data_IF_234088794689
#
_entry.id   IF_234088794689
#
_cell.length_a   1.000
_cell.length_b   1.000
_cell.length_c   1.000
_cell.angle_alpha   90.00
_cell.angle_beta   90.00
_cell.angle_gamma   90.00
#
_symmetry.space_group_name_H-M   'P 1'
#
loop_
_entity.id
_entity.type
_entity.pdbx_description
1 polymer ?
#
# COMPACT_ATOMS: atom_id res chain seq x y z
N UNK A 1 29.53 -2.44 -1.65
CA UNK A 1 28.38 -1.74 -1.70
C UNK A 1 26.91 -2.29 -0.95
N UNK A 2 26.49 -1.65 0.08
CA UNK A 2 25.59 -2.20 1.05
C UNK A 2 24.75 -3.01 0.37
N UNK A 3 24.51 -4.29 1.19
CA UNK A 3 23.13 -5.48 1.05
C UNK A 3 21.73 -4.93 1.74
N UNK A 4 22.10 -3.34 2.06
CA UNK A 4 20.95 -2.78 2.43
C UNK A 4 19.80 -2.18 2.10
N UNK A 5 20.56 -1.14 1.08
CA UNK A 5 20.24 -0.87 -0.09
C UNK A 5 19.28 -1.05 -1.14
N UNK A 6 19.53 -3.12 -1.34
CA UNK A 6 19.15 -3.84 -2.14
C UNK A 6 17.76 -4.32 -1.96
N UNK A 7 17.79 -4.76 -0.35
CA UNK A 7 16.67 -5.41 -0.05
C UNK A 7 15.64 -4.16 0.37
N UNK A 8 15.89 -2.64 0.32
CA UNK A 8 14.63 -1.62 0.09
C UNK A 8 14.05 -1.73 -1.21
N UNK A 9 15.27 -1.76 -2.54
CA UNK A 9 14.99 -1.44 -3.44
C UNK A 9 13.63 -2.19 -3.86
N UNK A 10 13.70 -3.61 -3.31
CA UNK A 10 13.35 -4.62 -3.83
C UNK A 10 11.93 -4.73 -3.11
N UNK A 11 11.94 -4.34 -2.09
CA UNK A 11 10.79 -4.03 -1.20
C UNK A 11 10.17 -3.04 -1.93
N UNK A 12 10.30 -1.71 -2.27
CA UNK A 12 9.56 -0.78 -2.76
C UNK A 12 9.50 -1.39 -4.29
N UNK A 13 9.91 -1.72 -5.06
CA UNK A 13 9.63 -2.65 -6.39
C UNK A 13 8.05 -3.51 -6.20
N UNK A 14 8.16 -4.73 -4.67
CA UNK A 14 7.73 -5.26 -4.93
C UNK A 14 5.87 -4.58 -4.34
N UNK A 15 5.91 -3.84 -3.45
CA UNK A 15 5.27 -2.32 -2.77
C UNK A 15 4.79 -1.90 -4.13
N UNK A 16 5.06 -1.45 -5.19
CA UNK A 16 4.65 -0.81 -6.42
C UNK A 16 4.34 -1.90 -7.00
N UNK A 17 4.16 -2.74 -7.61
CA UNK A 17 3.86 -4.20 -8.13
C UNK A 17 2.37 -4.48 -7.90
N UNK A 18 2.31 -4.19 -6.50
CA UNK A 18 0.41 -4.83 -5.99
C UNK A 18 0.15 -3.76 -5.96
N UNK A 19 0.50 -2.60 -5.29
CA UNK A 19 -0.55 -1.42 -5.70
C UNK A 19 -0.86 -1.61 -6.77
N UNK A 20 0.07 -1.49 -8.38
CA UNK A 20 -0.75 -1.10 -9.80
C UNK A 20 -1.52 -2.57 -10.16
N UNK A 21 -1.27 -3.94 -9.85
CA UNK A 21 -2.00 -4.95 -9.34
C UNK A 21 -3.65 -4.61 -8.99
N UNK A 22 -3.24 -4.76 -8.09
CA UNK A 22 -4.43 -3.99 -7.05
C UNK A 22 -5.50 -2.70 -7.97
N UNK A 23 -5.01 -1.94 -7.87
CA UNK A 23 -5.19 -0.72 -9.00
C UNK A 23 -5.59 -0.75 -10.40
N UNK A 24 -5.26 -1.63 -10.95
CA UNK A 24 -5.89 -2.75 -12.28
C UNK A 24 -6.93 -3.41 -12.12
N UNK A 25 -7.14 -3.84 -11.12
CA UNK A 25 -8.58 -4.89 -10.90
C UNK A 25 -9.85 -4.22 -11.27
N UNK A 26 -10.23 -5.22 -11.74
CA UNK A 26 -11.91 -4.61 -12.59
C UNK A 26 -12.45 -4.15 -11.68
N UNK A 27 -12.79 -4.99 -10.32
CA UNK A 27 -14.05 -4.34 -9.21
C UNK A 27 -12.96 -3.04 -8.71
N UNK A 28 -11.94 -2.72 -8.62
CA UNK A 28 -11.49 -1.81 -8.00
C UNK A 28 -11.60 -0.43 -8.70
N UNK A 29 -11.63 -0.69 -10.12
CA UNK A 29 -11.77 0.54 -11.83
C UNK A 29 -13.01 0.58 -11.51
N UNK A 30 -13.72 -0.59 -11.26
CA UNK A 30 -15.92 -0.49 -10.90
C UNK A 30 -15.64 0.92 -10.26
N UNK A 31 -15.08 1.12 -9.14
CA UNK A 31 -15.31 2.02 -7.94
C UNK A 31 -14.37 3.53 -8.49
N UNK A 32 -15.06 4.46 -8.81
CA UNK A 32 -14.65 5.59 -9.50
C UNK A 32 -13.53 6.38 -8.20
N UNK A 33 -14.01 6.11 -7.09
CA UNK A 33 -13.36 6.83 -5.94
C UNK A 33 -11.93 6.03 -5.32
N UNK A 34 -12.46 4.39 -5.65
CA UNK A 34 -11.62 3.67 -5.07
C UNK A 34 -10.50 3.49 -6.48
N UNK A 35 -10.70 3.66 -7.58
CA UNK A 35 -9.70 3.47 -8.30
C UNK A 35 -8.78 4.74 -8.67
N UNK A 36 -9.82 6.46 -8.22
CA UNK A 36 -8.40 7.18 -8.08
C UNK A 36 -8.10 7.17 -6.70
N UNK A 37 -8.49 6.69 -5.51
CA UNK A 37 -7.16 6.61 -4.24
C UNK A 37 -6.03 5.48 -4.33
N UNK A 38 -6.04 4.43 -5.56
CA UNK A 38 -5.07 3.59 -5.52
C UNK A 38 -4.52 3.84 -6.55
N UNK A 39 -5.08 4.68 -7.63
CA UNK A 39 -4.31 5.45 -8.49
C UNK A 39 -3.25 6.47 -7.81
N UNK A 40 -4.10 7.11 -6.95
CA UNK A 40 -3.04 8.50 -6.10
C UNK A 40 -1.56 7.46 -5.46
N UNK A 41 -2.12 6.77 -4.85
CA UNK A 41 -0.93 5.85 -4.27
C UNK A 41 -0.28 5.38 -5.23
N UNK A 42 -0.53 4.81 -6.31
CA UNK A 42 0.63 4.52 -7.24
C UNK A 42 1.64 5.82 -7.71
N UNK A 43 1.23 6.88 -8.19
CA UNK A 43 1.83 8.01 -8.37
C UNK A 43 2.72 8.28 -6.68
N UNK A 44 2.14 8.00 -6.02
CA UNK A 44 3.38 8.32 -4.58
C UNK A 44 4.47 7.54 -4.49
N UNK A 45 4.48 6.50 -5.17
CA UNK A 45 5.67 5.56 -5.10
C UNK A 45 6.56 5.82 -6.36
N UNK A 46 6.54 6.81 -7.42
CA UNK A 46 7.08 7.09 -8.58
C UNK A 46 7.62 8.61 -7.99
N UNK A 47 6.95 9.13 -6.78
CA UNK A 47 7.80 10.16 -6.45
C UNK A 47 8.51 9.95 -5.42
N UNK A 48 9.15 8.59 -5.20
CA UNK A 48 10.16 8.32 -3.97
C UNK A 48 9.83 8.64 -2.87
N UNK A 49 8.14 8.72 -2.34
CA UNK A 49 7.79 8.76 -1.18
C UNK A 49 7.81 7.54 -0.65
N UNK A 50 8.21 7.16 0.96
CA UNK A 50 8.43 6.20 1.58
C UNK A 50 6.95 5.08 1.87
N UNK A 51 7.45 4.15 1.47
CA UNK A 51 6.34 3.00 2.10
C UNK A 51 5.27 3.28 2.46
N UNK A 52 6.06 3.22 4.15
CA UNK A 52 5.41 3.19 5.16
C UNK A 52 4.34 4.75 5.25
N UNK A 53 4.73 5.77 4.67
CA UNK A 53 4.64 7.05 4.33
C UNK A 53 3.04 6.75 3.49
N UNK A 54 3.23 6.32 2.02
CA UNK A 54 2.16 5.74 1.44
C UNK A 54 1.22 4.68 2.30
N UNK A 55 1.75 3.71 2.61
CA UNK A 55 0.89 2.01 3.49
C UNK A 55 -0.04 2.94 4.46
N UNK A 56 0.24 3.78 5.23
CA UNK A 56 -0.43 4.51 6.38
C UNK A 56 -1.39 5.36 6.11
N UNK A 57 -1.07 6.30 5.17
CA UNK A 57 -1.95 7.19 4.35
C UNK A 57 -3.06 6.48 3.67
N UNK A 58 -2.66 5.42 2.94
CA UNK A 58 -3.92 4.68 1.88
C UNK A 58 -4.61 3.69 2.70
N UNK A 59 -4.23 2.89 4.08
CA UNK A 59 -4.98 2.26 4.81
C UNK A 59 -6.15 3.10 5.81
N UNK A 60 -5.46 4.31 6.13
CA UNK A 60 -6.11 5.49 7.13
C UNK A 60 -7.97 6.11 5.99
N UNK A 61 -7.37 6.06 4.60
CA UNK A 61 -8.49 6.72 3.27
C UNK A 61 -9.16 5.55 3.44
N UNK A 62 -8.89 4.21 3.08
CA UNK A 62 -9.72 3.04 2.92
C UNK A 62 -10.55 3.06 3.73
N UNK A 63 -9.97 3.10 5.31
CA UNK A 63 -11.07 2.54 6.53
C UNK A 63 -11.96 3.73 6.60
N UNK A 64 -11.23 4.89 6.28
CA UNK A 64 -12.28 6.21 6.28
C UNK A 64 -13.40 6.70 5.60
N UNK A 65 -13.00 6.07 3.90
CA UNK A 65 -13.97 6.13 3.25
C UNK A 65 -14.77 5.32 3.13
N UNK A 66 -14.46 3.86 3.03
CA UNK A 66 -15.24 3.04 2.21
C UNK A 66 -15.78 1.52 3.70
N UNK A 67 -16.64 1.39 3.51
CA UNK A 67 -17.17 -0.10 4.81
C UNK A 67 -16.53 -1.17 3.82
N UNK A 68 -15.77 -2.06 5.06
CA UNK A 68 -15.32 -3.36 4.63
C UNK A 68 -15.65 -4.48 4.03
N UNK A 69 -16.98 -3.85 4.09
CA UNK A 69 -18.49 -5.36 3.31
C UNK A 69 -18.25 -4.69 1.76
N UNK A 70 -17.74 -3.45 1.05
CA UNK A 70 -18.20 -2.91 -0.13
C UNK A 70 -16.69 -3.12 -0.53
N UNK A 71 -15.62 -3.37 0.20
CA UNK A 71 -13.92 -3.69 -0.60
C UNK A 71 -14.31 -4.48 -1.58
N UNK A 72 -13.26 -4.65 -2.66
CA UNK A 72 -13.17 -5.70 -3.55
C UNK A 72 -11.68 -6.85 -2.56
N UNK A 73 -12.21 -8.02 -2.22
CA UNK A 73 -11.28 -8.79 -1.55
C UNK A 73 -9.58 -8.58 -1.92
N UNK A 74 -9.31 -7.56 -3.03
CA UNK A 74 -7.62 -7.84 -3.31
C UNK A 74 -7.22 -6.05 -2.72
N UNK A 75 -8.34 -5.23 -2.25
CA UNK A 75 -8.35 -4.20 -1.81
C UNK A 75 -7.97 -4.42 -0.23
N UNK A 76 -9.29 -5.58 0.28
CA UNK A 76 -8.67 -5.94 1.80
C UNK A 76 -7.64 -6.84 1.98
N UNK A 77 -7.24 -7.52 1.02
CA UNK A 77 -5.99 -8.61 1.10
C UNK A 77 -4.45 -7.68 1.11
N UNK A 78 -5.01 -6.15 0.15
CA UNK A 78 -3.86 -5.12 -0.06
C UNK A 78 -3.75 -4.52 1.19
N UNK A 79 -4.74 -4.26 2.11
CA UNK A 79 -4.73 -3.38 3.77
C UNK A 79 -4.21 -4.76 4.69
N UNK A 80 -4.18 -5.30 4.92
CA UNK A 80 -3.34 -6.65 5.44
C UNK A 80 -2.08 -6.19 5.68
N UNK A 81 -1.20 -6.25 3.71
CA UNK A 81 -0.43 -5.82 3.86
C UNK A 81 0.07 -4.35 4.24
N UNK A 82 -0.56 -3.55 3.59
CA UNK A 82 -0.30 -1.99 4.39
C UNK A 82 -0.14 -2.16 5.71
N UNK A 83 -1.11 -2.41 6.38
CA UNK A 83 -0.67 -2.66 8.19
C UNK A 83 0.69 -3.33 8.42
N UNK A 84 1.06 -4.07 7.54
CA UNK A 84 2.73 -4.75 7.64
C UNK A 84 3.64 -3.52 8.00
N UNK A 85 3.37 -2.88 6.45
CA UNK A 85 4.09 -1.68 5.61
C UNK A 85 4.44 -0.88 6.67
N UNK A 86 3.21 -0.10 7.72
CA UNK A 86 3.30 0.61 8.97
C UNK A 86 4.23 0.59 9.81
N UNK A 87 3.07 -1.26 10.37
CA UNK A 87 3.52 -1.57 11.68
C UNK A 87 5.54 -1.79 11.54
N UNK A 88 6.12 -2.18 10.36
CA UNK A 88 7.41 -1.94 10.73
C UNK A 88 8.46 -0.81 11.23
N UNK A 89 7.74 0.53 11.93
CA UNK A 89 8.50 1.31 12.66
C UNK A 89 7.29 2.17 13.58
N UNK A 90 6.08 1.45 13.65
CA UNK A 90 5.54 2.46 14.76
C UNK A 90 5.84 1.62 16.20
N UNK A 91 6.13 0.35 16.45
CA UNK A 91 6.58 -0.59 17.25
C UNK A 91 8.14 -0.58 17.10
N UNK A 92 9.01 0.06 18.25
CA UNK A 92 9.79 -0.06 19.24
C UNK A 92 10.25 -1.52 19.63
N UNK A 93 9.73 -2.49 18.66
CA UNK A 93 9.77 -3.89 19.11
C UNK A 93 11.36 -3.98 17.97
N UNK A 94 12.51 -4.11 19.07
CA UNK A 94 13.57 -4.91 18.82
C UNK A 94 13.32 -6.35 18.54
N UNK A 95 13.14 -6.82 17.59
CA UNK A 95 13.84 -7.84 17.07
C UNK A 95 14.71 -8.62 18.03
N UNK A 96 14.71 -9.02 19.00
CA UNK A 96 15.20 -10.24 19.69
C UNK A 96 15.44 -11.31 19.05
#
# INVERSE_FOLDING_TARGET
MNLFNKKENEAEEAFKKQLETVANDPAVKANAALSKLLEAAVKKTEKSESIRSIASNLDTQLRSNFAENELPKAVTSLQLDLARYSAVGANGVVLK
#
